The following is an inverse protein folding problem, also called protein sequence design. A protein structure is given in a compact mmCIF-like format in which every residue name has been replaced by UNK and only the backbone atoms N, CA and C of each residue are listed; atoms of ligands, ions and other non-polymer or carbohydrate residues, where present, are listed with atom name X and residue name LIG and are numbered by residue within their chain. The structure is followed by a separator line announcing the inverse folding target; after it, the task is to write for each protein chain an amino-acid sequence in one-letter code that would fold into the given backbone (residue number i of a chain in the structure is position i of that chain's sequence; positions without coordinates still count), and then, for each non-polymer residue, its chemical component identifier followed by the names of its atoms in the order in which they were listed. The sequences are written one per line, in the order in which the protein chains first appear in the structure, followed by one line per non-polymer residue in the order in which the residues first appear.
data_IF_823987062046
#
_entry.id   IF_823987062046
#
_cell.length_a   1.000
_cell.length_b   1.000
_cell.length_c   1.000
_cell.angle_alpha   90.00
_cell.angle_beta   90.00
_cell.angle_gamma   90.00
#
_symmetry.space_group_name_H-M   'P 1'
#
loop_
_entity.id
_entity.type
_entity.pdbx_description
1 polymer ?
#
# COMPACT_ATOMS: atom_id res chain seq x y z
N UNK A 1 -11.80 -0.86 6.99
CA UNK A 1 -11.12 -1.12 5.65
C UNK A 1 -11.76 -1.98 4.75
N UNK A 2 -11.34 -1.63 3.42
CA UNK A 2 -12.23 -2.71 2.37
C UNK A 2 -11.30 -4.47 3.11
N UNK A 3 -11.86 -5.35 2.31
CA UNK A 3 -11.16 -6.73 2.61
C UNK A 3 -10.25 -6.40 2.09
N UNK A 4 -9.15 -7.10 2.36
CA UNK A 4 -7.77 -7.25 1.78
C UNK A 4 -6.60 -6.92 2.27
N UNK A 5 -5.35 -7.77 1.86
CA UNK A 5 -4.07 -7.17 2.21
C UNK A 5 -3.70 -6.05 0.75
N UNK A 6 -3.16 -4.51 1.74
CA UNK A 6 -2.89 -3.92 0.85
C UNK A 6 -0.97 -3.91 0.90
N UNK A 7 -0.26 -3.73 0.15
CA UNK A 7 1.19 -3.54 0.32
C UNK A 7 1.57 -2.53 -0.43
N UNK A 8 1.88 -1.04 0.02
CA UNK A 8 2.68 -0.08 -0.43
C UNK A 8 3.74 -0.64 -1.13
N UNK A 9 4.58 -0.43 -1.99
CA UNK A 9 5.58 -0.47 -2.79
C UNK A 9 6.01 0.37 -3.78
N UNK A 10 7.38 0.29 -3.98
CA UNK A 10 8.34 0.94 -5.40
C UNK A 10 9.32 -0.03 -5.69
N UNK A 11 8.96 -1.41 -5.31
CA UNK A 11 10.02 -2.76 -5.99
C UNK A 11 9.30 -2.64 -7.23
N UNK A 12 9.99 -2.98 -8.03
CA UNK A 12 10.00 -3.46 -9.92
C UNK A 12 9.09 -5.10 -9.22
N UNK A 13 9.29 -5.26 -8.83
CA UNK A 13 8.39 -6.95 -8.50
C UNK A 13 6.74 -6.56 -8.51
N UNK A 14 6.09 -5.51 -8.26
CA UNK A 14 4.95 -4.71 -8.73
C UNK A 14 4.38 -5.04 -9.81
N UNK A 15 4.98 -4.61 -10.65
CA UNK A 15 4.76 -5.11 -12.91
C UNK A 15 4.03 -6.22 -12.74
N UNK A 16 4.32 -7.87 -11.88
CA UNK A 16 4.13 -8.98 -12.09
C UNK A 16 2.32 -8.65 -11.55
N UNK A 17 1.69 -7.75 -11.37
CA UNK A 17 0.38 -8.10 -10.78
C UNK A 17 -0.47 -6.54 -11.52
N UNK A 18 0.46 -6.43 -12.83
CA UNK A 18 -0.49 -5.09 -13.79
C UNK A 18 -1.73 -5.38 -14.66
N UNK A 19 -1.55 -6.81 -14.80
CA UNK A 19 -2.74 -7.53 -15.31
C UNK A 19 -4.18 -8.44 -14.39
N UNK A 20 -3.34 -8.49 -13.09
CA UNK A 20 -3.41 -9.61 -11.80
C UNK A 20 -2.66 -10.51 -11.98
N UNK A 21 -2.47 -11.30 -10.84
CA UNK A 21 -1.07 -12.09 -10.78
C UNK A 21 -1.39 -13.23 -9.31
N UNK A 22 -1.77 -14.46 -9.15
CA UNK A 22 -1.62 -14.90 -8.12
C UNK A 22 0.10 -14.90 -7.45
N UNK A 23 -0.27 -14.77 -5.93
CA UNK A 23 0.76 -14.89 -5.48
C UNK A 23 0.73 -15.89 -3.87
N UNK A 24 1.51 -16.82 -3.82
CA UNK A 24 1.92 -17.33 -2.14
C UNK A 24 2.24 -16.08 -0.94
N UNK A 25 1.30 -15.91 -0.04
CA UNK A 25 1.32 -15.04 1.08
C UNK A 25 2.09 -15.95 2.18
N UNK A 26 2.93 -15.34 2.72
CA UNK A 26 3.02 -16.01 4.25
C UNK A 26 2.40 -15.29 5.35
N UNK A 27 1.68 -15.68 5.91
CA UNK A 27 0.61 -14.84 7.14
C UNK A 27 1.04 -15.31 8.31
N UNK A 28 1.45 -15.02 9.30
CA UNK A 28 1.54 -15.97 10.59
C UNK A 28 2.32 -17.22 10.21
N UNK A 29 3.57 -17.42 9.50
CA UNK A 29 3.76 -18.50 8.90
C UNK A 29 3.04 -19.42 8.61
N UNK A 30 1.86 -19.14 7.42
CA UNK A 30 1.13 -20.36 6.89
C UNK A 30 1.21 -19.54 5.11
N UNK A 31 0.87 -20.55 4.45
CA UNK A 31 1.08 -20.07 3.22
C UNK A 31 -0.38 -19.72 2.83
N UNK A 32 -0.83 -18.88 1.99
CA UNK A 32 -2.57 -18.27 1.70
C UNK A 32 -1.98 -17.98 0.00
N UNK A 33 -2.54 -18.83 -0.57
CA UNK A 33 -2.68 -18.05 -2.33
C UNK A 33 -3.59 -17.19 -2.15
N UNK A 34 -3.07 -15.74 -2.79
CA UNK A 34 -3.64 -14.76 -3.08
C UNK A 34 -4.01 -14.28 -4.22
N UNK A 35 -4.77 -13.70 -5.27
CA UNK A 35 -4.97 -12.65 -6.63
C UNK A 35 -4.34 -11.02 -5.82
N UNK A 36 -3.26 -10.94 -6.82
CA UNK A 36 -2.71 -9.51 -6.55
C UNK A 36 -3.47 -8.79 -7.48
N UNK A 37 -3.57 -7.68 -7.56
CA UNK A 37 -3.74 -6.25 -8.53
C UNK A 37 -2.68 -4.91 -8.13
N UNK A 38 -2.50 -5.08 -9.51
CA UNK A 38 -1.67 -3.28 -8.97
C UNK A 38 -2.35 -2.25 -9.25
N UNK A 39 -2.59 -1.59 -8.48
CA UNK A 39 -2.79 -0.22 -8.29
C UNK A 39 -1.71 0.39 -8.87
N UNK A 40 -1.94 1.40 -9.80
CA UNK A 40 -1.14 2.31 -9.89
C UNK A 40 -1.36 4.34 -10.06
N UNK A 41 -2.85 4.44 -9.84
CA UNK A 41 -3.83 5.25 -10.27
C UNK A 41 -3.32 6.64 -8.19
N UNK A 42 -2.66 7.25 -8.96
CA UNK A 42 -2.25 8.58 -7.52
C UNK A 42 -2.89 8.77 -6.62
N UNK A 43 -4.34 9.19 -7.29
CA UNK A 43 -5.38 9.42 -6.25
C UNK A 43 -5.72 8.03 -5.53
N UNK A 44 -6.00 7.01 -5.88
CA UNK A 44 -6.79 6.25 -5.38
C UNK A 44 -5.21 5.32 -4.40
N UNK A 45 -4.19 5.43 -5.06
CA UNK A 45 -2.73 5.03 -4.01
C UNK A 45 -2.36 6.42 -2.83
N UNK A 46 -2.74 7.15 -2.71
CA UNK A 46 -3.22 8.57 -1.73
C UNK A 46 -4.23 8.17 -0.90
N UNK A 47 -5.29 7.76 -1.50
CA UNK A 47 -6.32 7.59 -0.28
C UNK A 47 -6.30 6.13 0.18
N UNK A 48 -5.73 5.39 -0.51
CA UNK A 48 -5.59 3.71 0.33
C UNK A 48 -4.27 4.50 1.76
N UNK A 49 -3.01 5.21 0.99
CA UNK A 49 -2.10 5.14 2.14
C UNK A 49 -3.01 6.09 3.69
N UNK A 50 -3.77 7.18 3.04
CA UNK A 50 -3.94 8.18 3.72
C UNK A 50 -4.66 7.25 4.79
N UNK A 51 -5.94 6.16 4.83
CA UNK A 51 -6.44 5.79 5.29
C UNK A 51 -5.65 5.09 6.12
N UNK A 52 -4.63 4.31 5.86
CA UNK A 52 -3.85 3.36 6.52
C UNK A 52 -3.33 4.20 7.61
N UNK A 53 -2.15 5.19 7.14
CA UNK A 53 -2.00 6.15 7.87
C UNK A 53 -2.82 6.32 9.33
N UNK A 54 -4.04 6.86 8.97
CA UNK A 54 -5.06 7.19 9.76
C UNK A 54 -5.52 6.24 11.10
N UNK A 55 -5.59 4.71 10.38
CA UNK A 55 -6.00 3.95 11.35
C UNK A 55 -4.81 3.54 12.23
N UNK A 56 -3.71 3.35 12.02
CA UNK A 56 -2.05 3.39 12.41
C UNK A 56 -1.72 5.07 13.49
N UNK A 57 -2.51 5.75 13.21
CA UNK A 57 -1.72 7.38 13.82
C UNK A 57 -0.26 7.24 13.76
N UNK A 58 0.10 8.66 13.73
CA UNK A 58 1.32 9.39 13.30
C UNK A 58 2.52 8.73 13.68
N UNK A 59 2.83 8.03 14.51
CA UNK A 59 3.97 7.29 14.99
C UNK A 59 4.05 5.87 14.78
N UNK A 60 3.34 5.07 14.28
CA UNK A 60 2.71 3.56 13.40
C UNK A 60 3.17 3.69 12.18
N UNK A 61 2.65 4.78 11.51
CA UNK A 61 2.53 5.29 10.29
C UNK A 61 4.04 5.41 9.48
N UNK A 62 4.55 6.00 10.34
CA UNK A 62 5.63 7.11 9.71
C UNK A 62 6.95 5.40 9.65
N UNK A 63 6.96 3.91 10.68
CA UNK A 63 7.34 3.36 10.78
C UNK A 63 7.19 2.40 9.79
N UNK A 64 5.80 2.26 9.31
CA UNK A 64 5.07 1.41 8.77
C UNK A 64 5.54 1.77 6.78
N UNK A 65 5.55 2.96 6.73
CA UNK A 65 5.68 3.72 5.56
C UNK A 65 7.39 4.05 5.12
N UNK A 66 7.89 3.73 6.15
CA UNK A 66 9.54 4.34 6.27
C UNK A 66 9.51 6.00 5.79
N UNK A 67 8.85 6.59 5.91
CA UNK A 67 8.46 8.18 5.76
C UNK A 67 8.58 9.02 7.23
N UNK A 68 9.53 9.93 7.36
CA UNK A 68 9.38 11.28 8.26
C UNK A 68 7.90 12.11 7.52
N UNK A 69 7.37 12.38 8.93
CA UNK A 69 6.22 13.01 9.21
C UNK A 69 6.34 14.27 9.36
N UNK A 70 5.95 15.57 8.28
CA UNK A 70 6.19 16.85 8.95
C UNK A 70 5.33 17.29 9.88
N UNK A 71 5.83 17.90 10.86
CA UNK A 71 5.18 18.83 11.96
C UNK A 71 4.06 17.59 12.82
N UNK A 72 4.78 16.75 12.69
CA UNK A 72 4.58 15.22 13.92
C UNK A 72 2.65 15.07 13.41
N UNK A 73 2.14 15.51 12.39
CA UNK A 73 0.35 14.92 11.49
C UNK A 73 0.74 13.94 10.86
N UNK A 74 -0.51 13.19 10.38
CA UNK A 74 -0.34 12.70 8.90
C UNK A 74 -0.48 13.51 8.11
N UNK A 75 0.25 13.09 6.63
CA UNK A 75 0.29 13.91 5.88
C UNK A 75 -1.30 13.73 5.21
N UNK A 76 -1.51 15.09 4.21
CA UNK A 76 -3.30 14.74 3.81
C UNK A 76 -3.16 14.22 2.83
N UNK A 77 -4.25 13.55 2.06
CA UNK A 77 -4.49 13.37 0.62
C UNK A 77 -3.18 13.27 -0.55
N UNK A 78 -3.31 15.07 -0.55
CA UNK A 78 -2.81 15.68 -1.62
C UNK A 78 -0.68 15.89 -1.45
N UNK A 79 -0.47 15.26 -0.05
CA UNK A 79 0.76 15.43 0.31
C UNK A 79 1.35 13.65 -0.27
N UNK A 80 0.27 12.62 -0.37
CA UNK A 80 0.58 11.64 -0.28
C UNK A 80 0.53 11.19 -1.29
N UNK A 81 -0.56 12.25 -2.61
CA UNK A 81 -0.31 12.03 -4.41
C UNK A 81 0.91 12.77 -4.63
N UNK A 82 1.52 13.63 -3.97
CA UNK A 82 2.68 14.14 -4.42
C UNK A 82 4.07 12.87 -4.19
N UNK A 83 4.13 12.57 -2.88
CA UNK A 83 5.02 11.62 -2.67
C UNK A 83 4.83 10.27 -3.47
N UNK A 84 3.46 9.67 -3.99
CA UNK A 84 3.51 9.00 -4.70
C UNK A 84 4.09 9.08 -6.09
N UNK A 85 3.62 9.90 -6.51
CA UNK A 85 4.40 10.65 -8.05
C UNK A 85 5.79 10.53 -7.94
N UNK A 86 6.52 11.47 -6.61
CA UNK A 86 8.15 11.45 -6.81
C UNK A 86 8.50 10.21 -6.44
N UNK A 87 8.00 9.47 -5.85
CA UNK A 87 9.04 8.42 -5.00
C UNK A 87 8.25 6.89 -6.16
N UNK A 88 7.54 7.05 -6.98
CA UNK A 88 6.83 6.18 -7.79
C UNK A 88 6.06 4.64 -7.07
N UNK A 89 5.50 5.24 -5.94
CA UNK A 89 4.65 4.22 -5.14
C UNK A 89 3.46 3.82 -5.74
N UNK A 90 3.14 2.25 -5.84
CA UNK A 90 2.03 1.97 -6.38
C UNK A 90 1.50 0.91 -5.11
N UNK A 91 0.18 1.04 -5.13
CA UNK A 91 -0.64 -0.58 -4.04
C UNK A 91 -0.82 -1.51 -4.80
N UNK A 92 -0.21 -2.77 -4.40
CA UNK A 92 -0.83 -4.42 -4.65
C UNK A 92 -1.68 -4.52 -3.80
N UNK A 93 -3.29 -4.37 -4.19
CA UNK A 93 -3.95 -5.45 -3.57
C UNK A 93 -4.38 -7.01 -3.82
N UNK A 94 -4.07 -7.58 -2.65
CA UNK A 94 -4.31 -8.96 -2.55
C UNK A 94 -5.32 -9.47 -1.61
N UNK A 95 -6.31 -10.42 -2.55
CA UNK A 95 -7.54 -10.88 -2.07
C UNK A 95 -7.31 -12.30 -1.77
N UNK A 96 -7.84 -13.31 -1.20
CA UNK A 96 -7.83 -14.55 -1.80
C UNK A 96 -8.16 -15.14 -2.51
N UNK A 97 -7.28 -16.52 -3.05
CA UNK A 97 -7.59 -16.52 -4.20
C UNK A 97 -8.82 -18.03 -4.13
N UNK A 98 -10.05 -18.07 -4.74
CA UNK A 98 -10.91 -18.90 -4.92
C UNK A 98 -10.71 -20.65 -4.85
#
# INVERSE_FOLDING_TARGET
MDDGLFVLTRMRWKNNFRNGATAEIYYDGKPMTMHGELIEDRATVADLVHRCAESYGVRRAQLIIGLKFRDKRIPSVEEFAEAAERLNWAVVRFTPAD
#
